data_IF_149065281872
#
_entry.id   IF_149065281872
#
_cell.length_a   1.000
_cell.length_b   1.000
_cell.length_c   1.000
_cell.angle_alpha   90.00
_cell.angle_beta   90.00
_cell.angle_gamma   90.00
#
_symmetry.space_group_name_H-M   'P 1'
#
loop_
_entity.id
_entity.type
_entity.pdbx_description
1 polymer ?
#
# COMPACT_ATOMS: atom_id res chain seq x y z
N UNK A 1 20.77 4.11 27.54
CA UNK A 1 20.58 2.79 27.01
C UNK A 1 18.89 2.82 26.76
N UNK A 2 18.93 2.25 25.28
CA UNK A 2 17.30 1.92 24.80
C UNK A 2 16.24 0.84 25.41
N UNK A 3 15.39 1.01 26.42
CA UNK A 3 15.09 0.19 26.55
C UNK A 3 13.97 -0.79 25.62
N UNK A 4 14.56 -1.47 24.97
CA UNK A 4 13.83 -2.61 23.64
C UNK A 4 12.20 -2.86 24.34
N UNK A 5 11.55 -2.22 24.14
CA UNK A 5 10.07 -2.57 24.69
C UNK A 5 10.07 -3.65 23.48
N UNK A 6 9.82 -5.24 24.58
CA UNK A 6 9.55 -6.51 23.75
C UNK A 6 8.32 -6.71 23.36
N UNK A 7 7.86 -5.46 22.37
CA UNK A 7 6.59 -5.16 21.93
C UNK A 7 6.05 -7.07 21.44
N UNK A 8 5.29 -7.76 22.03
CA UNK A 8 4.64 -9.25 21.89
C UNK A 8 3.84 -9.22 20.40
N UNK A 9 4.67 -10.08 19.97
CA UNK A 9 4.13 -10.98 18.53
C UNK A 9 2.60 -11.73 18.61
N UNK A 10 1.88 -11.59 18.56
CA UNK A 10 0.75 -12.04 18.16
C UNK A 10 0.60 -13.20 17.11
N UNK A 11 0.15 -14.01 17.13
CA UNK A 11 -0.52 -14.92 16.32
C UNK A 11 -1.55 -14.89 15.11
N UNK A 12 -1.25 -15.20 13.97
CA UNK A 12 -2.51 -15.01 13.22
C UNK A 12 -2.57 -15.60 12.24
N UNK A 13 -3.48 -16.75 11.08
CA UNK A 13 -3.75 -17.41 10.24
C UNK A 13 -4.97 -16.84 9.18
N UNK A 14 -5.12 -17.18 7.99
CA UNK A 14 -6.27 -16.79 7.48
C UNK A 14 -6.15 -16.94 5.73
N UNK A 15 -7.02 -17.05 4.80
CA UNK A 15 -7.12 -16.54 3.89
C UNK A 15 -7.02 -15.70 2.90
N UNK A 16 -5.71 -15.06 1.78
CA UNK A 16 -5.48 -14.09 1.46
C UNK A 16 -6.59 -13.35 0.85
N UNK A 17 -7.05 -12.51 1.10
CA UNK A 17 -8.37 -11.57 0.11
C UNK A 17 -7.32 -10.31 -0.51
N UNK A 18 -6.36 -9.71 -0.22
CA UNK A 18 -5.73 -8.91 -1.46
C UNK A 18 -4.19 -8.73 -0.95
N UNK A 19 -3.43 -7.98 -2.15
CA UNK A 19 -1.78 -8.03 -1.60
C UNK A 19 -1.88 -6.58 -2.50
N UNK A 20 -1.22 -5.81 -1.84
CA UNK A 20 -0.70 -4.55 -2.20
C UNK A 20 0.15 -3.90 -1.97
N UNK A 21 1.28 -2.96 -3.15
CA UNK A 21 2.42 -2.52 -2.59
C UNK A 21 2.41 -1.54 -1.46
N UNK A 22 2.72 -1.76 -0.09
CA UNK A 22 3.35 -1.05 0.75
C UNK A 22 4.66 0.16 0.52
N UNK A 23 3.91 1.27 0.58
CA UNK A 23 4.73 2.36 0.08
C UNK A 23 3.85 3.40 0.82
N UNK A 24 5.03 4.79 1.53
CA UNK A 24 5.09 5.23 1.84
C UNK A 24 5.28 6.85 1.03
N UNK A 25 4.82 7.85 1.07
CA UNK A 25 4.73 9.57 0.11
C UNK A 25 4.84 10.06 1.17
N UNK A 26 6.19 10.74 1.71
CA UNK A 26 6.78 11.88 2.06
C UNK A 26 6.36 12.94 0.81
N UNK A 27 5.47 14.28 1.42
CA UNK A 27 5.26 15.87 0.94
C UNK A 27 5.76 16.90 1.62
N UNK A 28 6.77 17.84 0.76
CA UNK A 28 6.92 19.12 1.36
C UNK A 28 6.40 19.76 0.48
N UNK A 29 5.68 20.83 0.28
CA UNK A 29 5.14 21.37 -0.67
C UNK A 29 4.96 20.91 -2.06
N UNK A 30 5.46 21.67 -3.21
CA UNK A 30 6.13 20.68 -4.17
C UNK A 30 7.13 19.39 -4.01
N UNK A 31 7.87 19.17 -3.35
CA UNK A 31 8.80 17.70 -3.19
C UNK A 31 7.63 16.68 -2.78
N UNK A 32 8.39 15.89 -3.20
CA UNK A 32 7.99 14.23 -2.88
C UNK A 32 9.07 12.93 -3.31
N UNK A 33 8.73 11.93 -2.50
CA UNK A 33 9.22 10.89 -2.18
C UNK A 33 8.55 10.14 -1.87
N UNK A 34 8.77 8.86 -2.27
CA UNK A 34 8.94 7.39 -2.05
C UNK A 34 9.47 6.54 -1.10
N UNK A 35 8.76 6.10 -0.42
CA UNK A 35 9.69 4.89 0.34
C UNK A 35 8.87 3.56 0.26
N UNK A 36 9.52 2.93 -0.76
CA UNK A 36 8.91 1.07 -1.38
C UNK A 36 9.15 0.33 0.04
N UNK A 37 8.56 -0.24 0.88
CA UNK A 37 8.83 -0.66 1.99
C UNK A 37 8.88 -2.46 2.18
N UNK A 38 7.61 -2.82 0.66
CA UNK A 38 7.18 -4.06 1.12
C UNK A 38 5.57 -4.20 0.34
N UNK A 39 5.20 -5.18 0.81
CA UNK A 39 3.46 -5.18 0.42
C UNK A 39 2.85 -5.28 1.77
N UNK A 40 1.32 -4.99 1.48
CA UNK A 40 0.50 -5.21 2.72
C UNK A 40 -0.18 -6.35 2.37
N UNK A 41 -0.85 -7.48 3.27
CA UNK A 41 -1.90 -8.97 2.97
C UNK A 41 -3.11 -8.24 3.60
N UNK A 42 -4.11 -8.34 3.03
CA UNK A 42 -5.47 -8.20 3.67
C UNK A 42 -6.47 -9.76 4.20
N UNK A 43 -6.31 -10.49 5.07
CA UNK A 43 -6.15 -11.24 5.38
C UNK A 43 -7.32 -11.77 6.47
N UNK A 44 -8.64 -12.53 5.60
CA UNK A 44 -9.59 -13.03 6.34
C UNK A 44 -9.24 -14.30 6.99
N UNK A 45 -9.53 -14.44 8.38
CA UNK A 45 -9.01 -15.16 9.20
C UNK A 45 -9.52 -14.82 10.62
N UNK A 46 -8.25 -15.22 11.49
CA UNK A 46 -7.97 -14.99 13.03
C UNK A 46 -7.25 -14.35 13.36
N UNK A 47 -6.80 -13.36 14.78
CA UNK A 47 -5.31 -12.65 14.90
C UNK A 47 -5.92 -12.56 16.32
N UNK A 48 -5.14 -13.09 17.15
CA UNK A 48 -5.08 -13.13 18.47
C UNK A 48 -6.33 -14.10 19.69
N UNK A 49 -6.86 -15.37 18.24
CA UNK A 49 -7.63 -16.00 18.44
C UNK A 49 -8.99 -14.90 18.15
N UNK A 50 -8.56 -14.17 17.71
CA UNK A 50 -10.19 -13.33 17.22
C UNK A 50 -10.34 -12.87 15.81
N UNK A 51 -11.89 -13.78 15.17
CA UNK A 51 -11.86 -14.07 13.62
C UNK A 51 -12.31 -12.49 13.33
N UNK A 52 -11.99 -12.11 12.15
CA UNK A 52 -12.15 -11.22 11.67
C UNK A 52 -11.22 -10.42 10.02
N UNK A 53 -11.23 -9.46 9.47
CA UNK A 53 -10.08 -9.28 8.61
C UNK A 53 -9.27 -8.23 8.74
N UNK A 54 -8.10 -8.51 8.70
CA UNK A 54 -7.17 -7.63 9.22
C UNK A 54 -6.17 -7.26 8.40
N UNK A 55 -5.07 -6.66 8.57
CA UNK A 55 -4.17 -6.21 7.18
C UNK A 55 -2.48 -6.30 7.78
N UNK A 56 -2.00 -6.98 7.60
CA UNK A 56 -0.29 -7.32 7.63
C UNK A 56 0.82 -6.65 6.93
N UNK A 57 1.54 -6.23 7.28
CA UNK A 57 2.98 -5.58 6.23
C UNK A 57 3.71 -6.79 6.47
N UNK A 58 4.24 -6.98 5.44
CA UNK A 58 5.57 -7.52 4.81
C UNK A 58 6.21 -6.84 3.98
N UNK A 59 7.94 -7.61 4.37
CA UNK A 59 8.85 -7.32 3.53
C UNK A 59 8.96 -7.42 2.30
N UNK A 60 9.82 -6.79 1.27
CA UNK A 60 9.66 -7.36 0.03
C UNK A 60 10.35 -8.63 -0.19
N UNK A 61 11.50 -9.25 1.16
CA UNK A 61 12.36 -10.78 0.81
C UNK A 61 11.26 -11.56 1.25
N UNK A 62 9.88 -11.24 2.12
CA UNK A 62 8.91 -12.50 2.09
C UNK A 62 8.67 -12.25 1.41
N UNK A 63 8.13 -11.57 0.38
CA UNK A 63 6.65 -11.45 -1.15
C UNK A 63 7.86 -12.47 -2.05
N UNK A 64 9.28 -11.81 -2.00
CA UNK A 64 10.28 -12.92 -3.03
C UNK A 64 10.24 -14.20 -2.84
N UNK A 65 10.07 -14.86 -1.54
CA UNK A 65 10.29 -16.05 -1.04
C UNK A 65 9.23 -16.79 -1.64
N UNK A 66 8.34 -16.16 -0.83
CA UNK A 66 6.97 -16.67 -0.89
C UNK A 66 5.80 -16.42 -1.85
N UNK A 67 5.66 -15.94 -2.92
CA UNK A 67 5.08 -15.18 -3.91
C UNK A 67 4.01 -15.16 -3.33
N UNK A 68 3.06 -14.39 -2.48
CA UNK A 68 2.00 -14.73 -2.02
C UNK A 68 1.10 -14.20 -3.17
N UNK A 69 -0.40 -14.90 -2.93
CA UNK A 69 -1.39 -14.29 -3.95
C UNK A 69 -2.58 -14.82 -3.03
N UNK A 70 -3.24 -13.80 -3.66
CA UNK A 70 -4.86 -14.14 -3.23
C UNK A 70 -5.30 -15.59 -3.19
N UNK A 71 -6.17 -16.04 -2.58
CA UNK A 71 -6.76 -16.96 -2.02
C UNK A 71 -5.69 -18.36 -1.34
N UNK A 72 -4.39 -18.06 -0.85
CA UNK A 72 -3.61 -18.28 -0.25
C UNK A 72 -3.97 -18.38 1.23
N UNK A 73 -3.96 -19.62 1.56
CA UNK A 73 -3.87 -19.80 3.17
C UNK A 73 -2.63 -19.54 3.57
N UNK A 74 -2.31 -19.04 5.36
CA UNK A 74 -1.07 -18.47 5.09
C UNK A 74 -1.39 -18.12 6.75
N UNK A 75 0.15 -18.43 7.55
CA UNK A 75 0.18 -17.93 9.00
C UNK A 75 1.15 -17.12 9.97
N UNK A 76 0.84 -16.56 10.72
CA UNK A 76 2.55 -16.28 11.27
C UNK A 76 1.77 -15.60 12.73
N UNK A 77 3.15 -14.54 12.99
CA UNK A 77 3.48 -13.64 14.02
C UNK A 77 3.79 -11.92 13.28
N UNK A 78 2.58 -11.70 14.03
CA UNK A 78 3.07 -9.77 13.91
C UNK A 78 3.05 -8.84 15.14
N UNK A 79 3.27 -7.92 14.98
CA UNK A 79 3.02 -6.80 16.01
C UNK A 79 2.00 -5.78 15.77
N UNK A 80 1.53 -5.20 16.30
CA UNK A 80 0.23 -4.30 16.48
C UNK A 80 0.83 -2.81 16.31
N UNK A 81 0.43 -2.38 14.42
CA UNK A 81 1.42 -0.64 14.40
C UNK A 81 0.84 0.23 15.25
N UNK A 82 2.41 0.76 16.17
CA UNK A 82 1.90 1.84 17.22
C UNK A 82 0.81 3.23 16.54
N UNK A 83 1.06 3.30 15.76
CA UNK A 83 0.29 4.51 14.99
C UNK A 83 -0.09 4.43 13.55
N UNK A 84 -1.74 4.02 13.68
CA UNK A 84 -2.15 4.08 12.63
C UNK A 84 -2.34 4.74 11.42
N UNK A 85 -1.68 5.98 11.62
CA UNK A 85 -1.14 7.46 10.55
C UNK A 85 -0.26 7.06 9.65
N UNK A 86 0.37 6.22 9.86
CA UNK A 86 2.28 6.07 10.07
C UNK A 86 1.89 4.58 8.49
N UNK A 87 1.22 4.17 8.76
CA UNK A 87 1.02 2.81 8.08
C UNK A 87 -0.50 2.50 8.00
N UNK A 88 -0.81 2.08 6.13
CA UNK A 88 -1.11 1.04 5.83
C UNK A 88 -1.63 0.20 6.65
N UNK A 89 -1.28 -1.12 7.11
CA UNK A 89 -1.72 -1.92 7.69
C UNK A 89 -1.57 -2.03 9.24
N UNK A 90 -2.49 -2.89 10.02
CA UNK A 90 -2.47 -2.84 11.57
C UNK A 90 -1.57 -3.70 11.85
N UNK A 91 -0.80 -4.56 11.07
CA UNK A 91 0.07 -5.26 12.26
C UNK A 91 1.67 -4.99 10.85
N UNK A 92 2.91 -5.22 11.73
CA UNK A 92 3.70 -5.05 11.26
C UNK A 92 5.04 -6.08 12.24
N UNK A 93 6.20 -5.45 11.41
CA UNK A 93 7.17 -6.72 11.94
C UNK A 93 6.88 -8.21 11.28
N UNK A 94 6.22 -8.69 10.41
CA UNK A 94 6.17 -10.10 10.45
C UNK A 94 7.00 -11.40 10.13
N UNK A 95 6.79 -12.77 10.82
CA UNK A 95 8.00 -13.25 10.82
C UNK A 95 7.16 -14.99 11.09
N UNK A 96 7.74 -15.90 11.14
CA UNK A 96 7.20 -16.91 11.29
C UNK A 96 6.60 -17.75 9.96
N UNK A 97 6.44 -16.81 8.56
CA UNK A 97 5.07 -17.11 7.98
C UNK A 97 5.59 -18.50 7.12
N UNK A 98 4.58 -18.73 7.21
CA UNK A 98 3.67 -20.96 6.68
C UNK A 98 3.22 -20.51 5.67
N UNK A 99 3.28 -21.27 4.83
CA UNK A 99 1.94 -21.09 3.65
C UNK A 99 1.32 -22.62 3.84
N UNK A 100 -0.28 -22.46 4.25
CA UNK A 100 -0.80 -23.87 4.68
C UNK A 100 -1.44 -24.46 3.99
N UNK A 101 -1.94 -23.47 2.57
CA UNK A 101 -2.47 -23.93 1.70
C UNK A 101 -1.99 -23.22 0.27
N UNK A 102 -1.73 -23.47 -0.82
CA UNK A 102 -1.20 -22.73 -2.21
C UNK A 102 -3.09 -22.31 -2.35
N UNK A 103 -3.15 -21.06 -3.24
CA UNK A 103 -4.90 -20.52 -4.05
C UNK A 103 -4.80 -21.71 -4.86
N UNK A 104 -5.99 -22.57 -5.43
CA UNK A 104 -6.60 -22.89 -6.61
C UNK A 104 -6.74 -22.03 -7.40
N UNK A 105 -6.67 -22.47 -8.87
CA UNK A 105 -7.09 -21.94 -9.53
C UNK A 105 -6.07 -20.74 -10.72
N UNK A 106 -6.10 -20.32 -12.03
CA UNK A 106 -5.44 -19.19 -12.51
C UNK A 106 -6.17 -17.96 -12.20
N UNK A 107 -5.17 -16.69 -11.90
CA UNK A 107 -6.21 -15.29 -11.65
C UNK A 107 -7.01 -14.84 -13.08
N UNK A 108 -7.52 -14.07 -12.57
CA UNK A 108 -8.66 -13.28 -14.05
C UNK A 108 -7.49 -12.65 -14.57
N UNK A 109 -7.73 -12.83 -15.93
CA UNK A 109 -6.92 -11.81 -16.98
C UNK A 109 -7.23 -10.51 -16.91
N UNK A 110 -8.81 -9.99 -16.48
CA UNK A 110 -8.88 -8.42 -16.22
C UNK A 110 -9.23 -8.49 -14.77
N UNK A 111 -8.81 -6.98 -15.10
CA UNK A 111 -9.67 -6.01 -14.21
C UNK A 111 -10.55 -6.53 -13.27
N UNK A 112 -10.20 -6.12 -11.81
CA UNK A 112 -9.51 -6.47 -10.91
C UNK A 112 -8.11 -7.01 -11.13
N UNK A 113 -7.04 -6.44 -11.46
CA UNK A 113 -5.66 -7.78 -11.68
C UNK A 113 -5.58 -8.37 -10.28
N UNK A 114 -6.06 -9.63 -10.29
CA UNK A 114 -5.60 -10.28 -9.62
C UNK A 114 -3.60 -11.45 -10.00
N UNK A 115 -3.48 -11.95 -8.65
CA UNK A 115 -2.21 -13.32 -9.15
C UNK A 115 -1.14 -12.50 -8.02
N UNK A 116 0.00 -12.98 -8.02
CA UNK A 116 1.38 -12.54 -7.47
C UNK A 116 1.58 -10.71 -7.72
N UNK A 117 1.50 -9.99 -6.98
CA UNK A 117 2.20 -8.59 -7.39
C UNK A 117 3.76 -8.61 -7.55
N UNK A 118 3.88 -7.87 -8.50
CA UNK A 118 5.67 -7.35 -8.99
C UNK A 118 6.68 -7.33 -8.07
N UNK A 119 7.34 -7.51 -8.51
CA UNK A 119 8.46 -6.62 -7.70
C UNK A 119 8.32 -4.86 -7.29
N UNK A 120 8.71 -4.45 -6.29
CA UNK A 120 9.26 -2.49 -6.16
C UNK A 120 9.25 -2.19 -7.09
N UNK A 121 10.05 -2.65 -7.85
CA UNK A 121 10.96 -1.99 -8.79
C UNK A 121 9.97 -1.41 -10.42
N UNK A 122 9.52 -2.58 -10.04
CA UNK A 122 8.10 -2.94 -11.21
C UNK A 122 7.03 -1.48 -10.91
N UNK A 123 6.67 -1.48 -9.57
CA UNK A 123 5.74 -0.33 -9.30
C UNK A 123 6.84 1.03 -9.30
N UNK A 124 7.57 1.38 -8.73
CA UNK A 124 8.39 2.55 -9.20
C UNK A 124 8.54 2.99 -10.91
N UNK A 125 9.18 1.92 -11.45
CA UNK A 125 9.03 2.21 -13.23
C UNK A 125 7.55 2.58 -13.76
N UNK A 126 6.92 1.83 -13.19
CA UNK A 126 5.38 2.18 -13.59
C UNK A 126 4.72 3.84 -13.52
N UNK A 127 5.25 4.61 -12.37
CA UNK A 127 4.99 5.35 -11.56
C UNK A 127 3.41 5.23 -11.62
N UNK A 128 2.73 6.21 -10.58
CA UNK A 128 1.67 6.28 -9.80
C UNK A 128 0.85 7.44 -11.11
N UNK A 129 -0.59 6.52 -10.89
CA UNK A 129 -1.29 7.57 -11.42
C UNK A 129 -2.19 8.04 -10.02
N UNK A 130 -3.19 9.21 -9.68
CA UNK A 130 -4.21 9.61 -8.63
C UNK A 130 -5.51 8.02 -9.13
N UNK A 131 -5.79 7.81 -7.76
CA UNK A 131 -7.42 7.31 -8.03
C UNK A 131 -8.35 7.73 -6.66
N UNK A 132 -8.97 7.84 -7.45
CA UNK A 132 -10.52 8.48 -6.78
C UNK A 132 -10.75 7.30 -5.34
N UNK A 133 -11.06 7.60 -4.48
CA UNK A 133 -10.83 6.87 -3.09
C UNK A 133 -11.98 6.02 -3.02
N UNK A 134 -13.55 6.47 -3.63
CA UNK A 134 -14.37 5.65 -3.74
C UNK A 134 -14.68 4.41 -4.48
N UNK A 135 -13.43 4.75 -5.69
CA UNK A 135 -13.47 3.76 -6.90
C UNK A 135 -12.59 2.79 -6.17
N UNK A 136 -11.37 3.26 -5.54
CA UNK A 136 -10.50 2.67 -4.68
C UNK A 136 -11.20 1.58 -3.76
N UNK A 137 -12.26 1.85 -2.67
CA UNK A 137 -12.81 0.84 -1.98
C UNK A 137 -13.84 0.14 -2.42
N UNK A 138 -14.43 0.54 -3.67
CA UNK A 138 -15.47 -0.59 -4.61
C UNK A 138 -14.60 -1.28 -5.28
N UNK A 139 -13.44 -1.19 -6.03
CA UNK A 139 -13.01 -1.82 -7.29
C UNK A 139 -11.45 -2.00 -6.77
N UNK A 140 -10.71 -1.61 -6.26
CA UNK A 140 -9.37 -1.61 -6.39
C UNK A 140 -8.67 -1.89 -4.83
N UNK A 141 -9.38 -2.33 -4.17
CA UNK A 141 -9.04 -3.22 -2.53
C UNK A 141 -8.40 -4.28 -2.85
N UNK A 142 -9.09 -5.32 -3.83
CA UNK A 142 -8.25 -6.58 -3.93
C UNK A 142 -7.36 -6.69 -5.49
N UNK A 143 -7.45 -5.68 -6.46
CA UNK A 143 -5.96 -5.19 -7.24
C UNK A 143 -4.98 -5.32 -6.97
N UNK A 144 -4.14 -5.97 -7.37
CA UNK A 144 -2.61 -5.68 -6.91
C UNK A 144 -2.32 -4.35 -7.56
N UNK A 145 -2.69 -3.58 -8.29
CA UNK A 145 -1.81 -2.04 -8.31
C UNK A 145 -2.60 -1.28 -8.08
N UNK A 146 -3.71 -1.32 -6.99
CA UNK A 146 -4.46 -0.56 -6.65
C UNK A 146 -2.97 -0.65 -5.16
N UNK A 147 -3.04 0.71 -4.40
CA UNK A 147 -2.75 1.13 -3.42
C UNK A 147 -2.70 2.44 -2.54
N UNK A 148 -2.96 1.91 -0.98
CA UNK A 148 -3.62 2.95 -0.58
C UNK A 148 -2.52 3.50 0.56
N UNK A 149 -1.85 4.69 0.76
CA UNK A 149 -0.43 5.10 0.83
C UNK A 149 -0.62 6.03 2.33
N UNK A 150 -0.17 5.99 3.29
CA UNK A 150 0.48 6.90 4.46
C UNK A 150 1.02 7.73 3.84
N UNK A 151 0.57 8.85 3.60
CA UNK A 151 1.29 10.71 3.16
C UNK A 151 1.35 11.24 4.61
N UNK A 152 2.33 11.52 4.75
CA UNK A 152 3.54 12.32 5.83
C UNK A 152 3.73 13.80 5.00
N UNK A 153 3.27 15.02 5.26
CA UNK A 153 3.26 16.09 4.76
C UNK A 153 3.81 17.31 5.99
N UNK A 154 5.09 17.68 5.38
CA UNK A 154 6.06 18.50 5.99
C UNK A 154 5.74 19.59 5.77
N UNK A 155 4.81 20.86 7.00
CA UNK A 155 4.29 21.85 7.01
C UNK A 155 5.39 22.67 6.73
N UNK A 156 6.18 22.52 7.53
CA UNK A 156 7.32 23.92 7.66
C UNK A 156 8.80 23.31 7.25
N UNK A 157 9.63 22.96 5.86
CA UNK A 157 10.97 22.25 6.03
C UNK A 157 11.82 22.78 6.83
N UNK A 158 11.77 24.06 7.60
CA UNK A 158 12.76 24.35 8.45
C UNK A 158 12.26 23.78 10.02
N UNK A 159 11.06 23.56 9.96
CA UNK A 159 11.28 22.50 11.15
C UNK A 159 9.96 21.61 11.09
N UNK A 160 10.86 20.09 10.54
CA UNK A 160 10.36 18.90 10.02
C UNK A 160 9.77 18.44 11.14
N UNK A 161 9.49 18.91 12.40
CA UNK A 161 8.39 18.12 13.15
C UNK A 161 6.92 18.54 13.08
N UNK A 162 6.67 19.44 12.32
CA UNK A 162 5.37 20.21 12.24
C UNK A 162 4.97 19.05 10.99
N UNK A 163 4.21 17.99 11.10
CA UNK A 163 3.65 16.92 10.43
C UNK A 163 2.31 16.92 10.42
N UNK A 164 1.11 16.69 8.94
CA UNK A 164 0.21 16.17 8.94
C UNK A 164 0.23 15.33 8.36
N UNK A 165 -0.92 13.89 8.61
CA UNK A 165 -1.03 12.73 7.94
C UNK A 165 -2.04 12.76 7.09
N UNK A 166 -2.01 12.22 6.30
CA UNK A 166 -3.71 11.38 5.20
C UNK A 166 -3.28 10.28 4.75
N UNK A 167 -3.95 9.44 4.35
CA UNK A 167 -4.17 8.60 3.24
C UNK A 167 -4.39 8.88 1.92
N UNK A 168 -3.60 9.08 0.78
CA UNK A 168 -3.79 8.89 -0.61
C UNK A 168 -3.76 7.05 -1.49
N UNK A 169 -5.19 7.47 -2.12
CA UNK A 169 -5.31 6.24 -3.37
C UNK A 169 -4.98 6.39 -4.38
N UNK A 170 -3.53 5.39 -5.41
CA UNK A 170 -2.83 5.32 -6.27
C UNK A 170 -3.49 4.06 -7.15
N UNK A 171 -3.02 4.35 -8.46
CA UNK A 171 -3.52 3.50 -9.54
C UNK A 171 -1.77 3.05 -10.11
N UNK A 172 -1.29 1.99 -10.20
CA UNK A 172 -0.32 1.63 -10.55
C UNK A 172 -0.73 0.58 -12.24
N UNK A 173 -2.37 0.52 -12.56
CA UNK A 173 -2.61 -0.62 -13.64
C UNK A 173 -2.54 -0.12 -14.87
N UNK A 174 -2.72 -0.91 -15.66
CA UNK A 174 -2.73 -0.06 -16.91
C UNK A 174 -3.53 0.91 -17.10
N UNK A 175 -3.69 1.80 -18.49
CA UNK A 175 -3.69 2.87 -18.54
C UNK A 175 -5.44 2.93 -19.42
N UNK A 176 -5.51 1.86 -19.76
CA UNK A 176 -6.34 1.45 -20.16
C UNK A 176 -7.75 1.20 -19.35
N UNK A 177 -7.52 0.66 -18.03
CA UNK A 177 -8.23 -0.10 -16.90
C UNK A 177 -9.50 0.60 -16.85
N UNK A 178 -10.82 -0.03 -16.87
CA UNK A 178 -11.81 0.78 -17.11
C UNK A 178 -12.52 0.83 -16.12
N UNK A 179 -11.83 0.77 -15.13
CA UNK A 179 -12.34 1.11 -13.35
C UNK A 179 -11.47 2.48 -12.97
N UNK A 180 -10.42 2.65 -13.73
CA UNK A 180 -9.92 3.78 -13.47
C UNK A 180 -10.65 4.91 -13.00
N UNK A 181 -10.27 5.83 -12.24
CA UNK A 181 -11.10 7.65 -11.93
C UNK A 181 -9.80 8.03 -11.55
N UNK A 182 -9.49 9.11 -12.14
CA UNK A 182 -8.73 9.95 -11.43
C UNK A 182 -9.35 10.72 -10.29
N UNK A 183 -8.83 10.61 -9.22
CA UNK A 183 -8.91 11.82 -7.78
C UNK A 183 -8.56 12.91 -8.34
N UNK A 184 -9.25 13.55 -6.81
CA UNK A 184 -9.30 15.40 -7.42
C UNK A 184 -8.19 15.32 -6.75
N UNK A 185 -7.50 16.67 -7.33
CA UNK A 185 -5.93 16.83 -6.97
C UNK A 185 -5.73 17.05 -5.71
N UNK A 186 -4.40 17.14 -5.61
CA UNK A 186 -3.93 16.93 -4.10
C UNK A 186 -3.43 18.54 -3.66
N UNK A 187 -3.81 19.14 -3.16
CA UNK A 187 -3.51 20.20 -1.75
C UNK A 187 -2.79 19.72 -0.79
N UNK A 188 -1.30 20.47 -0.41
CA UNK A 188 -0.31 20.13 -0.11
C UNK A 188 -0.31 21.29 0.36
N UNK A 189 -0.43 21.72 2.15
CA UNK A 189 -0.13 22.58 3.18
C UNK A 189 1.27 22.83 3.26
N UNK A 190 1.39 24.26 3.60
CA UNK A 190 2.87 24.46 3.72
C UNK A 190 2.75 25.81 4.91
N UNK A 191 4.09 26.07 4.74
CA UNK A 191 4.09 27.40 6.06
C UNK A 191 3.13 28.48 5.93
N UNK A 192 3.02 28.99 6.96
CA UNK A 192 1.76 30.50 7.24
C UNK A 192 0.88 30.21 6.39
N UNK A 193 0.05 28.85 6.13
CA UNK A 193 -0.70 28.62 5.25
C UNK A 193 -0.48 28.89 3.60
N UNK A 194 -0.08 29.02 3.42
CA UNK A 194 0.79 28.61 1.93
C UNK A 194 -0.05 27.18 1.32
N UNK A 195 -0.69 26.67 0.58
CA UNK A 195 -0.69 25.40 -0.39
C UNK A 195 -0.15 25.40 -1.35
N UNK A 196 0.22 24.46 -1.88
CA UNK A 196 0.45 23.96 -3.33
C UNK A 196 -0.58 22.68 -4.04
N UNK A 197 -1.00 22.90 -5.05
CA UNK A 197 -2.03 21.96 -5.72
C UNK A 197 -1.21 20.98 -6.22
N UNK A 198 -1.03 20.18 -6.38
CA UNK A 198 -0.36 18.96 -7.32
C UNK A 198 -1.81 18.69 -8.55
N UNK A 199 -1.21 19.35 -9.71
CA UNK A 199 -2.04 19.27 -11.24
C UNK A 199 -1.81 17.59 -12.02
N UNK A 200 -2.90 18.10 -12.83
CA UNK A 200 -2.62 16.36 -13.70
C UNK A 200 -1.75 16.16 -14.27
N UNK A 201 -0.66 16.85 -15.02
CA UNK A 201 0.20 16.93 -15.22
C UNK A 201 1.14 16.46 -14.76
N UNK A 202 1.34 15.89 -13.57
CA UNK A 202 2.04 15.31 -12.59
C UNK A 202 1.58 13.81 -12.76
N UNK A 203 0.71 13.32 -12.97
CA UNK A 203 0.54 11.93 -13.01
C UNK A 203 0.55 11.44 -15.01
N UNK A 204 0.59 12.53 -16.09
CA UNK A 204 0.69 12.27 -16.93
C UNK A 204 2.62 12.28 -17.13
N UNK A 205 3.51 12.86 -16.66
CA UNK A 205 4.76 12.88 -16.72
C UNK A 205 4.87 11.76 -16.05
N UNK A 206 4.96 11.22 -14.92
CA UNK A 206 5.24 10.16 -13.83
C UNK A 206 4.53 8.74 -14.86
N UNK A 207 3.27 8.80 -16.16
CA UNK A 207 3.31 7.78 -16.74
C UNK A 207 3.56 7.96 -17.80
N UNK A 208 3.73 9.15 -18.68
CA UNK A 208 4.48 9.12 -19.71
C UNK A 208 5.21 8.32 -21.06
N UNK A 209 5.93 7.63 -20.00
CA UNK A 209 6.60 6.88 -20.97
C UNK A 209 5.82 4.99 -21.06
N UNK A 210 4.54 5.15 -20.77
CA UNK A 210 3.70 3.45 -20.51
C UNK A 210 2.90 4.10 -21.76
N UNK A 211 2.53 2.68 -22.61
CA UNK A 211 1.22 2.80 -23.38
C UNK A 211 -0.06 2.07 -22.51
N UNK A 212 -0.89 2.32 -23.60
CA UNK A 212 -2.29 1.94 -22.79
C UNK A 212 -2.32 0.77 -22.36
N UNK A 213 -2.02 -0.33 -22.39
CA UNK A 213 -2.03 -1.62 -21.65
C UNK A 213 -0.67 -2.17 -20.69
N UNK A 214 0.21 -1.46 -20.68
CA UNK A 214 1.24 -1.69 -19.79
C UNK A 214 1.13 -1.35 -18.52
#
# INVERSE_FOLDING_TARGET
MQTKVNTEKVAWSGRIVSIQPRIRLMRSFDERSHGYLGYVLRVEGTIADEPGEFQVALGKAAQAKHRFRIGMVVSGLAVPVPDPQLEAAEFYKASGLRILKDAEGDPPACSPFHGVPPDLETYRSRGRRRLDTRTYDAECTTCIWGCRMPVEMIIDQWNPSKKRYRFETFCYGPKSCAFYRAGPTRKVPGRKGMSYTEEDWVDEDATSHRGPDD
#
